data_IF_576868070695
#
_entry.id   IF_576868070695
#
_cell.length_a   1.000
_cell.length_b   1.000
_cell.length_c   1.000
_cell.angle_alpha   90.00
_cell.angle_beta   90.00
_cell.angle_gamma   90.00
#
_symmetry.space_group_name_H-M   'P 1'
#
loop_
_entity.id
_entity.type
_entity.pdbx_description
1 polymer ?
#
# COMPACT_ATOMS: atom_id res chain seq x y z
N UNK A 1 -8.16 -3.37 -15.75
CA UNK A 1 -7.22 -3.96 -15.90
C UNK A 1 -6.40 -5.28 -16.86
N UNK A 2 -5.09 -4.92 -16.35
CA UNK A 2 -4.31 -4.98 -18.24
C UNK A 2 -3.61 -6.16 -18.05
N UNK A 3 -3.85 -7.45 -16.76
CA UNK A 3 -3.05 -8.19 -17.11
C UNK A 3 -3.78 -9.15 -15.32
N UNK A 4 -4.90 -9.59 -15.45
CA UNK A 4 -5.15 -10.01 -14.38
C UNK A 4 -4.92 -11.38 -14.31
N UNK A 5 -4.44 -12.20 -15.41
CA UNK A 5 -3.43 -13.65 -14.97
C UNK A 5 -2.26 -13.27 -14.35
N UNK A 6 -1.98 -11.95 -13.94
CA UNK A 6 -0.86 -12.25 -13.03
C UNK A 6 -0.85 -12.30 -11.59
N UNK A 7 -2.47 -12.13 -11.18
CA UNK A 7 -2.44 -11.69 -10.11
C UNK A 7 -2.30 -10.72 -9.39
N UNK A 8 -1.70 -9.06 -9.75
CA UNK A 8 -1.24 -8.46 -9.31
C UNK A 8 -2.29 -7.32 -9.30
N UNK A 9 -2.41 -6.59 -8.23
CA UNK A 9 -3.12 -5.42 -7.97
C UNK A 9 -2.44 -4.49 -8.63
N UNK A 10 -2.34 -3.18 -9.02
CA UNK A 10 -1.22 -2.07 -9.22
C UNK A 10 -2.46 -0.93 -8.08
N UNK A 11 -1.46 -0.61 -7.37
CA UNK A 11 -2.30 0.54 -6.52
C UNK A 11 -1.89 1.36 -6.76
N UNK A 12 -2.27 3.01 -6.58
CA UNK A 12 -1.77 4.23 -5.95
C UNK A 12 -2.75 5.14 -4.59
N UNK A 13 -1.95 5.35 -3.94
CA UNK A 13 -2.09 6.11 -2.89
C UNK A 13 -1.61 7.41 -3.33
N UNK A 14 -2.38 8.67 -3.03
CA UNK A 14 -2.07 10.15 -3.27
C UNK A 14 -2.54 10.76 -1.72
N UNK A 15 -1.58 11.67 -1.51
CA UNK A 15 -1.84 12.00 -0.18
C UNK A 15 -1.24 13.68 -0.55
N UNK A 16 -1.93 14.48 0.25
CA UNK A 16 -2.18 16.10 0.09
C UNK A 16 -1.89 16.75 1.36
N UNK A 17 -1.63 17.81 1.24
CA UNK A 17 -1.70 18.62 2.80
C UNK A 17 -0.87 18.09 3.93
N UNK A 18 0.35 17.29 3.34
CA UNK A 18 1.74 16.83 4.44
C UNK A 18 2.27 17.89 5.30
N UNK A 19 1.55 18.53 5.75
CA UNK A 19 2.51 19.60 6.74
C UNK A 19 3.90 19.88 7.04
N UNK A 20 4.11 19.81 5.89
CA UNK A 20 5.44 20.11 5.43
C UNK A 20 6.66 18.91 6.48
N UNK A 21 5.80 17.52 6.76
CA UNK A 21 6.74 17.04 7.37
C UNK A 21 7.96 16.09 6.64
N UNK A 22 8.84 16.02 7.13
CA UNK A 22 10.41 15.46 6.76
C UNK A 22 10.26 14.17 5.96
N UNK A 23 9.48 13.11 6.82
CA UNK A 23 9.01 11.56 6.16
C UNK A 23 7.76 11.63 6.41
N UNK A 24 7.02 10.50 5.80
CA UNK A 24 5.87 9.82 6.04
C UNK A 24 6.28 8.37 6.41
N UNK A 25 5.72 7.75 7.00
CA UNK A 25 5.42 6.19 7.42
C UNK A 25 4.47 5.52 7.14
N UNK A 26 4.56 5.01 5.95
CA UNK A 26 3.39 4.10 4.84
C UNK A 26 3.25 2.74 5.78
N UNK A 27 1.97 1.90 5.64
CA UNK A 27 2.12 0.54 6.62
C UNK A 27 1.12 -0.34 5.87
N UNK A 28 1.50 -1.34 5.85
CA UNK A 28 0.69 -2.66 5.24
C UNK A 28 -0.18 -2.97 6.44
N UNK A 29 -1.43 -3.15 6.76
CA UNK A 29 -2.23 -3.59 7.73
C UNK A 29 -1.35 -5.48 8.00
N UNK A 30 -1.65 -5.86 9.51
CA UNK A 30 -0.96 -7.15 9.73
C UNK A 30 -2.27 -7.80 10.03
N UNK A 31 -3.40 -7.54 10.13
CA UNK A 31 -4.78 -8.33 10.45
C UNK A 31 -6.13 -7.44 9.63
N UNK A 32 -7.09 -8.39 9.96
CA UNK A 32 -8.24 -7.58 9.49
C UNK A 32 -9.04 -8.01 10.25
N UNK A 33 -10.22 -6.82 10.36
CA UNK A 33 -11.54 -7.40 11.27
C UNK A 33 -12.20 -8.47 11.11
N UNK A 34 -12.17 -8.76 12.04
CA UNK A 34 -13.14 -10.32 11.80
C UNK A 34 -11.97 -11.39 11.92
N UNK A 35 -10.71 -11.26 11.74
CA UNK A 35 -10.02 -12.63 12.07
C UNK A 35 -8.67 -11.94 12.41
N UNK A 36 -8.81 -11.83 13.79
CA UNK A 36 -7.97 -11.42 15.37
C UNK A 36 -6.17 -12.41 15.28
N UNK A 37 -5.87 -12.53 13.78
CA UNK A 37 -4.46 -13.31 13.75
C UNK A 37 -3.62 -12.57 12.87
N UNK A 38 -2.24 -12.25 13.48
CA UNK A 38 -1.19 -11.52 12.62
C UNK A 38 -1.25 -12.21 11.18
N UNK A 39 -1.04 -11.51 10.38
CA UNK A 39 -0.32 -11.41 8.99
C UNK A 39 0.63 -11.12 8.41
N UNK A 40 1.28 -12.13 7.37
CA UNK A 40 2.19 -11.11 6.66
C UNK A 40 1.85 -10.44 5.37
N UNK A 41 0.67 -9.39 5.50
CA UNK A 41 0.36 -8.91 4.28
C UNK A 41 1.31 -8.60 3.10
N UNK A 42 2.28 -7.60 4.10
CA UNK A 42 3.34 -6.99 3.38
C UNK A 42 4.56 -7.97 2.42
N UNK A 43 4.62 -8.98 2.55
CA UNK A 43 5.20 -9.78 1.63
C UNK A 43 4.69 -9.92 0.55
N UNK A 44 3.36 -9.39 0.34
CA UNK A 44 2.71 -9.37 -1.41
C UNK A 44 3.11 -8.19 -1.83
N UNK A 45 3.39 -7.40 -1.47
CA UNK A 45 4.06 -5.76 -2.00
C UNK A 45 4.93 -5.91 -2.53
N UNK A 46 5.19 -5.32 -3.89
CA UNK A 46 6.09 -5.32 -4.87
C UNK A 46 6.63 -4.04 -5.59
N UNK A 47 7.20 -3.97 -5.98
CA UNK A 47 7.48 -2.24 -6.66
C UNK A 47 7.29 -1.34 -6.23
N UNK A 48 7.15 -1.13 -5.09
CA UNK A 48 6.51 0.53 -3.73
C UNK A 48 7.77 1.27 -4.67
N UNK A 49 6.98 2.13 -4.81
CA UNK A 49 7.66 3.84 -5.44
C UNK A 49 6.97 5.13 -4.98
N UNK A 50 8.13 5.86 -4.80
CA UNK A 50 7.19 6.74 -4.00
C UNK A 50 7.73 8.28 -4.87
N UNK A 51 7.05 9.08 -5.06
CA UNK A 51 7.35 10.79 -6.33
C UNK A 51 6.55 11.80 -5.48
N UNK A 52 7.05 12.99 -6.10
CA UNK A 52 6.25 14.14 -5.15
C UNK A 52 5.28 14.41 -6.33
N UNK A 53 4.44 15.69 -6.01
CA UNK A 53 3.17 16.29 -6.94
C UNK A 53 3.43 16.35 -8.44
N UNK A 54 5.16 16.52 -8.88
CA UNK A 54 5.51 17.21 -9.91
C UNK A 54 6.30 15.52 -10.85
N UNK A 55 5.87 14.69 -10.10
CA UNK A 55 6.45 12.81 -10.53
C UNK A 55 7.96 12.89 -10.09
N UNK A 56 8.85 13.84 -9.33
CA UNK A 56 10.20 13.04 -8.96
C UNK A 56 9.87 12.45 -7.85
N UNK A 57 11.04 11.28 -7.97
CA UNK A 57 11.14 10.21 -7.11
C UNK A 57 11.81 10.91 -5.95
N UNK A 58 10.49 10.40 -4.75
CA UNK A 58 11.21 10.21 -3.47
C UNK A 58 11.61 8.71 -2.93
N UNK A 59 13.05 9.72 -2.11
CA UNK A 59 13.75 8.50 -1.50
C UNK A 59 12.78 7.89 -0.94
N UNK A 60 12.83 5.83 -0.53
CA UNK A 60 11.66 4.99 0.17
C UNK A 60 12.71 3.90 0.77
N UNK A 61 12.09 3.33 1.78
CA UNK A 61 13.08 2.39 2.78
C UNK A 61 12.24 1.59 3.47
N UNK A 62 12.18 0.61 3.35
CA UNK A 62 11.77 -0.21 4.17
C UNK A 62 12.38 -0.51 5.60
N UNK A 63 11.49 -0.22 6.88
CA UNK A 63 12.06 -0.07 7.98
C UNK A 63 11.74 -0.60 8.85
N UNK A 64 10.95 -1.55 8.95
CA UNK A 64 10.09 -2.93 9.41
C UNK A 64 9.59 -3.82 8.44
N UNK A 65 9.12 -5.08 8.60
CA UNK A 65 8.16 -6.16 8.17
C UNK A 65 7.01 -5.52 7.16
N UNK A 66 6.30 -4.76 7.65
CA UNK A 66 5.29 -3.78 6.97
C UNK A 66 5.08 -2.41 7.12
N UNK A 67 6.56 -1.83 6.96
CA UNK A 67 6.21 0.33 6.96
C UNK A 67 7.49 0.22 5.69
N UNK A 68 7.18 1.13 5.10
CA UNK A 68 7.93 1.91 4.50
C UNK A 68 8.26 3.55 4.51
N UNK A 69 9.25 4.08 5.15
CA UNK A 69 9.39 5.29 5.48
C UNK A 69 9.56 6.26 3.51
N UNK A 70 8.83 7.11 3.56
CA UNK A 70 9.24 8.00 2.34
C UNK A 70 9.38 9.26 2.70
N UNK A 71 10.90 9.80 2.80
CA UNK A 71 11.67 10.81 2.80
C UNK A 71 10.78 11.86 1.65
N UNK A 72 9.58 12.65 2.31
CA UNK A 72 8.72 13.89 2.05
C UNK A 72 9.86 14.88 1.37
N UNK A 73 10.88 15.45 1.96
CA UNK A 73 11.50 16.81 2.04
C UNK A 73 10.81 17.88 1.86
N UNK A 74 9.70 17.98 2.79
CA UNK A 74 8.93 18.90 2.97
C UNK A 74 7.93 19.24 1.61
N UNK A 75 7.62 18.57 0.80
CA UNK A 75 6.58 18.73 -0.82
C UNK A 75 5.24 18.47 -0.44
N UNK A 76 4.30 19.46 -0.81
CA UNK A 76 3.22 19.40 -0.65
C UNK A 76 2.21 18.06 -1.06
N UNK A 77 2.45 17.41 -1.76
CA UNK A 77 1.50 15.47 -2.41
C UNK A 77 2.86 15.06 -2.43
N UNK A 78 2.75 13.89 -2.50
CA UNK A 78 3.47 12.27 -2.15
C UNK A 78 2.68 11.49 -2.98
N UNK A 79 2.94 10.93 -4.00
CA UNK A 79 2.24 9.84 -4.80
C UNK A 79 3.14 8.43 -4.15
N UNK A 80 2.23 7.26 -3.69
CA UNK A 80 2.96 6.22 -3.68
C UNK A 80 2.22 5.15 -4.58
N UNK A 81 2.72 4.52 -5.04
CA UNK A 81 2.43 3.29 -6.24
C UNK A 81 3.44 1.64 -5.60
N UNK A 82 2.62 0.96 -6.12
CA UNK A 82 2.89 -0.31 -5.58
C UNK A 82 2.24 -1.34 -6.36
N UNK A 83 2.50 -3.04 -6.63
CA UNK A 83 1.33 -3.68 -6.67
C UNK A 83 1.26 -4.77 -5.72
N UNK A 84 -0.01 -5.63 -5.82
CA UNK A 84 -0.05 -6.53 -4.40
C UNK A 84 -0.83 -7.71 -5.10
N UNK A 85 0.36 -8.50 -4.69
CA UNK A 85 0.24 -10.06 -5.54
C UNK A 85 -0.53 -10.86 -4.36
N UNK A 86 -1.91 -11.38 -5.35
CA UNK A 86 -3.42 -11.47 -5.19
C UNK A 86 -4.14 -12.88 -5.76
N UNK A 87 -3.25 -14.11 -5.24
CA UNK A 87 -3.60 -15.20 -5.51
C UNK A 87 -4.06 -16.41 -4.06
N UNK A 88 -4.63 -16.15 -3.37
CA UNK A 88 -4.79 -16.71 -2.18
C UNK A 88 -6.83 -16.99 -2.13
N UNK A 89 -7.34 -17.72 -1.99
CA UNK A 89 -8.60 -17.36 -2.56
C UNK A 89 -8.84 -17.74 -1.08
N UNK A 90 -8.90 -16.98 -0.25
CA UNK A 90 -9.97 -16.91 1.36
C UNK A 90 -10.98 -15.80 1.42
N UNK A 91 -11.59 -15.16 2.53
CA UNK A 91 -12.17 -14.24 2.92
C UNK A 91 -11.50 -12.99 3.66
N UNK A 92 -10.15 -13.61 3.77
CA UNK A 92 -9.29 -13.05 4.70
C UNK A 92 -8.30 -11.84 3.98
N UNK A 93 -8.09 -12.81 2.60
CA UNK A 93 -6.92 -12.12 1.75
C UNK A 93 -7.38 -11.75 0.33
N UNK A 94 -6.37 -11.31 -0.77
CA UNK A 94 -6.95 -11.10 -1.95
C UNK A 94 -7.04 -12.09 -2.97
N UNK A 95 -8.22 -12.51 -4.02
CA UNK A 95 -7.39 -13.09 -5.25
C UNK A 95 -7.48 -12.00 -6.54
N UNK A 96 -7.47 -12.48 -7.57
CA UNK A 96 -7.40 -12.42 -8.90
C UNK A 96 -7.03 -13.23 -10.00
N UNK A 97 -7.89 -13.40 -10.73
CA UNK A 97 -7.58 -14.35 -11.91
C UNK A 97 -7.86 -13.88 -13.45
N UNK A 98 -7.82 -14.76 -14.59
CA UNK A 98 -8.58 -14.20 -15.35
C UNK A 98 -10.29 -13.83 -15.78
N UNK A 99 -10.57 -14.82 -14.30
CA UNK A 99 -12.40 -14.87 -14.56
C UNK A 99 -12.72 -14.06 -13.40
N UNK A 100 -12.21 -14.04 -12.38
CA UNK A 100 -12.87 -12.80 -11.49
C UNK A 100 -11.61 -12.24 -10.20
N UNK A 101 -11.81 -11.04 -9.18
CA UNK A 101 -11.11 -11.02 -8.91
C UNK A 101 -11.83 -10.17 -7.30
N UNK A 102 -11.45 -10.56 -6.36
CA UNK A 102 -12.47 -10.27 -5.00
C UNK A 102 -11.03 -9.20 -4.33
N UNK A 103 -11.57 -8.14 -3.40
CA UNK A 103 -9.72 -7.44 -2.72
C UNK A 103 -10.86 -7.43 -0.98
N UNK A 104 -9.76 -7.91 -0.57
CA UNK A 104 -10.01 -7.13 0.98
C UNK A 104 -8.96 -6.06 1.63
N UNK A 105 -9.39 -5.10 1.86
CA UNK A 105 -9.15 -4.19 1.56
C UNK A 105 -7.84 -3.94 2.62
N UNK A 106 -7.55 -4.47 3.55
CA UNK A 106 -6.09 -4.67 4.46
C UNK A 106 -5.49 -5.47 3.83
N UNK A 107 -5.62 -6.11 3.15
CA UNK A 107 -4.48 -6.91 2.15
C UNK A 107 -3.73 -6.10 1.09
N UNK A 108 -4.90 -4.98 0.71
CA UNK A 108 -4.21 -4.57 -0.62
C UNK A 108 -3.84 -2.37 0.10
N UNK A 109 -5.04 -2.02 0.48
CA UNK A 109 -4.53 -0.62 0.78
C UNK A 109 -3.33 -0.20 2.15
N UNK A 110 -2.48 0.41 1.66
CA UNK A 110 -1.66 1.14 3.04
C UNK A 110 -2.28 2.13 3.35
N UNK A 111 -2.18 2.53 4.64
CA UNK A 111 -2.62 3.93 4.81
C UNK A 111 -1.09 4.20 6.14
N UNK A 112 -1.21 5.66 6.36
CA UNK A 112 -0.41 6.56 6.77
C UNK A 112 -0.46 6.24 8.23
N UNK A 113 0.97 5.65 8.86
CA UNK A 113 1.31 5.68 10.46
C UNK A 113 0.44 6.98 11.26
N UNK A 114 -0.58 6.81 11.91
CA UNK A 114 -1.31 7.70 12.74
C UNK A 114 -2.05 8.68 12.05
N UNK A 115 -2.51 8.21 10.93
CA UNK A 115 -3.73 8.73 10.13
C UNK A 115 -4.84 7.56 9.93
N UNK A 116 -5.51 6.47 10.82
CA UNK A 116 -6.39 5.99 10.67
C UNK A 116 -7.74 6.00 10.27
N UNK A 117 -7.62 7.36 10.74
CA UNK A 117 -9.16 7.83 10.89
C UNK A 117 -9.12 8.92 9.22
N UNK A 118 -8.06 8.75 8.39
CA UNK A 118 -8.31 9.29 7.04
C UNK A 118 -8.81 8.02 6.00
N UNK A 119 -9.28 8.07 4.88
CA UNK A 119 -9.69 6.84 4.28
C UNK A 119 -8.23 6.20 3.25
N UNK A 120 -8.06 5.11 3.71
CA UNK A 120 -6.92 4.31 2.97
C UNK A 120 -6.94 4.23 1.55
#
# INVERSE_FOLDING_TARGET
>A
MEAPHTHYFGVEMRLSDLDKREYLDVKMPVWTPGSYLIREYAKNVEGFVARDGGGNPLASEKINKNTWRVRTRSVAEVRVAYQVYAYELTVRTSFLDASHGYLNGASVFMYVDKMLDLPA
#
